data_IF_379420082946
#
_entry.id   IF_379420082946
#
_cell.length_a   1.000
_cell.length_b   1.000
_cell.length_c   1.000
_cell.angle_alpha   90.00
_cell.angle_beta   90.00
_cell.angle_gamma   90.00
#
_symmetry.space_group_name_H-M   'P 1'
#
loop_
_entity.id
_entity.type
_entity.pdbx_description
1 polymer ?
#
# COMPACT_ATOMS: atom_id res chain seq x y z
N UNK A 1 -9.05 -5.93 -3.27
CA UNK A 1 -7.91 -4.79 -2.84
C UNK A 1 -6.42 -4.33 -3.25
N UNK A 2 -6.50 -3.22 -4.12
CA UNK A 2 -5.14 -2.68 -3.39
C UNK A 2 -5.33 -0.73 -4.26
N UNK A 3 -4.30 -0.29 -3.92
CA UNK A 3 -3.81 1.35 -4.50
C UNK A 3 -2.74 1.02 -5.40
N UNK A 4 -2.42 1.24 -6.57
CA UNK A 4 -1.76 1.19 -7.52
C UNK A 4 -1.44 -0.03 -8.56
N UNK A 5 -2.94 -0.28 -9.37
CA UNK A 5 -2.89 -0.87 -10.32
C UNK A 5 -1.49 -1.45 -11.32
N UNK A 6 -1.25 -0.27 -11.49
CA UNK A 6 0.42 -0.51 -12.47
C UNK A 6 1.58 -1.62 -11.86
N UNK A 7 1.29 -1.72 -10.47
CA UNK A 7 2.50 -2.57 -9.85
C UNK A 7 2.18 -4.07 -9.62
N UNK A 8 1.07 -4.55 -10.03
CA UNK A 8 -0.06 -5.64 -9.38
C UNK A 8 0.91 -7.07 -8.87
N UNK A 9 1.91 -7.08 -10.57
CA UNK A 9 2.33 -8.13 -10.49
C UNK A 9 3.97 -8.34 -9.54
N UNK A 10 4.12 -6.61 -9.66
CA UNK A 10 5.47 -6.73 -8.30
C UNK A 10 4.83 -7.21 -7.32
N UNK A 11 3.70 -6.78 -6.70
CA UNK A 11 2.88 -7.23 -5.36
C UNK A 11 2.55 -8.71 -5.15
N UNK A 12 2.09 -9.16 -6.65
CA UNK A 12 1.92 -10.90 -6.13
C UNK A 12 3.18 -11.28 -5.80
N UNK A 13 4.17 -11.08 -6.86
CA UNK A 13 5.59 -12.00 -6.13
C UNK A 13 5.99 -11.34 -5.22
N UNK A 14 6.12 -10.35 -4.74
CA UNK A 14 6.25 -9.94 -3.02
C UNK A 14 5.36 -10.86 -2.20
N UNK A 15 4.27 -10.80 -2.27
CA UNK A 15 3.34 -11.44 -1.63
C UNK A 15 3.59 -13.13 -1.28
N UNK A 16 4.14 -13.95 -2.37
CA UNK A 16 4.34 -15.25 -1.88
C UNK A 16 5.65 -15.34 -0.93
N UNK A 17 6.26 -14.16 -0.41
CA UNK A 17 7.37 -13.80 0.69
C UNK A 17 6.80 -13.37 1.76
N UNK A 18 5.51 -13.02 1.83
CA UNK A 18 5.03 -12.33 2.97
C UNK A 18 4.16 -13.95 3.60
N UNK A 19 4.35 -13.79 5.29
CA UNK A 19 3.25 -14.79 5.85
C UNK A 19 1.84 -14.29 6.61
N UNK A 20 1.29 -15.44 6.22
CA UNK A 20 -0.26 -15.15 6.12
C UNK A 20 -0.46 -14.19 7.74
N UNK A 21 0.24 -14.88 8.69
CA UNK A 21 0.13 -14.46 9.67
C UNK A 21 1.53 -14.07 10.56
N UNK A 22 1.32 -13.02 11.37
CA UNK A 22 3.06 -13.14 12.08
C UNK A 22 3.75 -11.60 11.49
N UNK A 23 5.00 -11.96 11.54
CA UNK A 23 5.75 -10.76 11.09
C UNK A 23 7.09 -11.42 9.73
N UNK A 24 6.85 -10.64 9.06
CA UNK A 24 8.29 -11.80 7.98
C UNK A 24 8.98 -12.29 8.49
N UNK A 25 10.06 -13.36 8.07
CA UNK A 25 10.73 -14.19 8.68
C UNK A 25 12.12 -13.03 8.22
N UNK A 26 12.82 -13.11 9.65
CA UNK A 26 14.22 -12.62 9.26
C UNK A 26 13.88 -10.72 9.50
N UNK A 27 12.82 -10.17 10.31
CA UNK A 27 12.49 -9.22 10.19
C UNK A 27 13.90 -7.81 9.88
N UNK A 28 15.52 -8.12 10.53
CA UNK A 28 16.07 -7.03 10.47
C UNK A 28 16.85 -7.02 8.99
N UNK A 29 16.63 -8.56 8.15
CA UNK A 29 17.14 -8.14 7.15
C UNK A 29 16.27 -7.59 5.89
N UNK A 30 14.71 -8.09 6.17
CA UNK A 30 13.03 -7.53 5.52
C UNK A 30 12.50 -6.37 6.13
N UNK A 31 13.57 -5.55 6.04
CA UNK A 31 12.62 -4.51 6.85
C UNK A 31 11.50 -3.71 6.06
N UNK A 32 12.02 -3.41 4.56
CA UNK A 32 11.17 -3.23 3.78
C UNK A 32 9.78 -3.96 3.43
N UNK A 33 10.06 -4.83 3.27
CA UNK A 33 8.91 -6.10 2.89
C UNK A 33 8.02 -6.05 4.67
N UNK A 34 8.74 -6.03 5.38
CA UNK A 34 8.09 -5.73 6.75
C UNK A 34 7.15 -4.75 6.99
N UNK A 35 7.83 -3.99 6.40
CA UNK A 35 7.04 -2.68 6.19
C UNK A 35 5.65 -2.52 5.04
N UNK A 36 5.98 -3.14 3.79
CA UNK A 36 5.24 -3.47 2.90
C UNK A 36 3.86 -4.27 3.34
N UNK A 37 4.23 -5.45 4.12
CA UNK A 37 3.39 -5.99 4.74
C UNK A 37 2.12 -5.25 5.85
N UNK A 38 2.81 -4.57 6.50
CA UNK A 38 2.23 -3.71 7.81
C UNK A 38 1.55 -2.52 6.79
N UNK A 39 1.94 -1.85 5.32
CA UNK A 39 0.94 -0.74 5.12
C UNK A 39 0.36 -1.53 4.03
N UNK A 40 0.06 -2.45 3.72
CA UNK A 40 -0.66 -3.78 3.21
C UNK A 40 -2.22 -3.66 3.61
N UNK A 41 -1.93 -3.75 5.50
CA UNK A 41 -2.94 -4.16 6.40
C UNK A 41 -3.43 -2.70 6.50
N UNK A 42 -2.76 -1.32 6.55
CA UNK A 42 -3.60 -0.36 7.16
C UNK A 42 -4.00 0.65 6.14
N UNK A 43 -3.37 0.35 4.44
CA UNK A 43 -4.19 0.64 3.64
C UNK A 43 -5.62 0.15 3.15
N UNK A 44 -5.83 -1.41 3.86
CA UNK A 44 -7.14 -2.20 4.09
C UNK A 44 -7.84 -1.38 4.60
N UNK A 45 -7.86 -1.02 6.13
CA UNK A 45 -8.25 -0.72 7.02
C UNK A 45 -8.78 1.28 6.19
N UNK A 46 -7.73 1.78 5.91
CA UNK A 46 -7.98 2.85 5.56
C UNK A 46 -9.62 3.10 4.33
N UNK A 47 -9.57 2.26 3.43
CA UNK A 47 -10.35 2.05 2.41
C UNK A 47 -12.17 1.26 2.94
N UNK A 48 -11.25 0.29 3.81
CA UNK A 48 -12.71 -0.47 4.57
C UNK A 48 -13.64 0.37 5.63
N UNK A 49 -13.14 0.76 6.23
CA UNK A 49 -13.69 1.47 7.64
C UNK A 49 -12.94 3.33 7.88
N UNK A 50 -12.36 3.60 7.53
CA UNK A 50 -11.68 4.91 7.52
C UNK A 50 -11.01 4.82 8.59
N UNK A 51 -9.58 3.53 8.30
CA UNK A 51 -8.86 3.75 9.79
C UNK A 51 -9.40 3.65 11.25
N UNK A 52 -10.62 2.61 11.49
CA UNK A 52 -10.79 2.50 12.58
C UNK A 52 -10.14 1.40 13.14
N UNK A 53 -9.82 0.79 13.06
CA UNK A 53 -9.34 -0.51 13.36
C UNK A 53 -7.34 -0.05 13.55
N UNK A 54 -6.74 0.49 12.63
CA UNK A 54 -5.07 0.55 12.72
C UNK A 54 -4.58 1.93 12.45
N UNK A 55 -5.65 2.93 13.38
CA UNK A 55 -5.25 4.58 13.44
C UNK A 55 -3.89 4.58 14.01
N UNK A 56 -3.42 3.73 14.75
CA UNK A 56 -2.36 3.96 15.46
C UNK A 56 -0.73 3.25 14.33
N UNK A 57 -1.25 2.32 13.51
CA UNK A 57 -0.68 2.15 12.40
C UNK A 57 -0.46 2.61 11.66
N UNK A 58 -0.76 3.85 11.03
CA UNK A 58 -0.60 5.20 10.13
C UNK A 58 0.58 5.31 9.25
N UNK A 59 1.21 5.35 11.36
CA UNK A 59 2.77 6.12 10.68
C UNK A 59 3.59 4.76 9.92
N UNK A 60 3.15 4.12 9.67
CA UNK A 60 4.02 2.94 8.36
C UNK A 60 3.73 3.58 7.00
N UNK A 61 3.14 4.68 6.46
CA UNK A 61 2.71 5.14 5.70
C UNK A 61 3.55 6.97 5.78
N UNK A 62 3.90 7.44 6.60
CA UNK A 62 4.43 8.53 7.43
C UNK A 62 3.49 9.35 7.32
N UNK A 63 2.43 9.04 7.25
CA UNK A 63 0.93 10.13 7.70
C UNK A 63 0.52 10.00 8.91
N UNK A 64 -0.02 11.03 9.31
CA UNK A 64 -0.64 11.44 10.55
C UNK A 64 -2.29 11.60 10.11
N UNK A 65 -3.18 11.14 10.87
CA UNK A 65 -4.80 11.10 10.36
C UNK A 65 -5.16 12.33 10.39
N UNK A 66 -5.13 13.69 10.58
CA UNK A 66 -5.45 14.87 10.13
C UNK A 66 -4.83 15.17 8.77
N UNK A 67 -4.05 14.34 8.05
CA UNK A 67 -3.33 14.48 6.84
C UNK A 67 -4.39 13.63 5.80
N UNK A 68 -5.53 12.79 6.16
CA UNK A 68 -6.17 12.32 5.32
C UNK A 68 -8.10 12.78 6.22
N UNK A 69 -8.42 13.11 4.65
CA UNK A 69 -9.85 13.79 4.76
C UNK A 69 -10.59 12.05 5.10
N UNK A 70 -10.69 11.62 6.13
CA UNK A 70 -11.36 10.56 6.42
C UNK A 70 -12.63 10.87 6.99
N UNK A 71 -13.79 10.03 7.11
CA UNK A 71 -14.94 10.35 7.62
C UNK A 71 -14.66 10.45 8.89
N UNK A 72 -15.64 11.52 9.28
CA UNK A 72 -15.43 11.74 10.95
C UNK A 72 -17.49 12.06 11.25
N UNK A 73 -17.09 12.01 12.84
CA UNK A 73 -18.32 12.68 13.29
C UNK A 73 -18.08 13.68 14.10
N UNK A 74 -18.32 14.93 13.64
CA UNK A 74 -18.06 16.00 14.16
C UNK A 74 -19.38 17.43 14.57
N UNK A 75 -19.46 18.19 15.73
CA UNK A 75 -20.73 18.90 15.72
C UNK A 75 -22.00 17.70 15.86
N UNK A 76 -22.44 17.12 15.75
CA UNK A 76 -23.50 16.10 15.79
C UNK A 76 -23.79 15.90 14.27
N UNK A 77 -22.88 16.11 12.83
CA UNK A 77 -23.11 15.96 11.86
C UNK A 77 -21.71 15.04 11.38
N UNK A 78 -22.29 13.75 10.41
CA UNK A 78 -21.47 13.05 10.14
C UNK A 78 -21.15 13.66 8.70
N UNK A 79 -19.54 13.90 8.69
CA UNK A 79 -18.56 14.21 7.32
C UNK A 79 -18.48 13.30 6.41
N UNK A 80 -18.40 13.05 5.41
CA UNK A 80 -18.19 12.24 4.90
C UNK A 80 -17.12 12.31 3.94
N UNK A 81 -16.04 11.00 3.90
CA UNK A 81 -14.50 11.18 3.45
C UNK A 81 -14.48 11.27 2.28
N UNK A 82 -13.13 12.08 1.75
CA UNK A 82 -12.76 12.72 0.36
C UNK A 82 -12.11 11.78 -0.17
N UNK A 83 -12.74 10.05 -0.29
CA UNK A 83 -12.28 9.14 -0.80
C UNK A 83 -10.97 9.10 -1.93
N UNK A 84 -11.33 10.23 -3.35
CA UNK A 84 -10.66 10.22 -4.70
C UNK A 84 -9.29 11.36 -3.97
N UNK A 85 -9.35 11.85 -2.96
CA UNK A 85 -8.19 12.85 -1.71
C UNK A 85 -7.29 11.56 -1.35
N UNK A 86 -8.00 10.91 -0.20
CA UNK A 86 -7.52 9.64 0.25
C UNK A 86 -6.19 8.69 -0.78
N UNK A 87 -6.98 8.68 -2.11
CA UNK A 87 -6.39 7.69 -2.85
C UNK A 87 -4.96 8.66 -3.78
N UNK A 88 -5.58 9.83 -3.47
CA UNK A 88 -4.01 10.59 -4.67
C UNK A 88 -2.86 10.74 -3.68
N UNK A 89 -3.53 11.01 -2.06
CA UNK A 89 -2.49 10.78 -0.90
C UNK A 89 -1.69 9.54 -0.57
N UNK A 90 -2.39 8.66 -0.68
CA UNK A 90 -1.90 7.58 -0.55
C UNK A 90 -1.36 6.50 -1.64
N UNK A 91 -2.03 6.65 -2.46
CA UNK A 91 -1.10 5.50 -3.69
C UNK A 91 0.52 6.19 -3.82
N UNK A 92 1.40 7.24 -3.89
CA UNK A 92 2.24 7.55 -4.20
C UNK A 92 3.45 7.45 -3.37
N UNK A 93 2.34 7.01 -1.75
CA UNK A 93 3.29 6.31 -0.72
C UNK A 93 3.31 4.92 -0.79
N UNK A 94 2.31 4.23 -1.19
CA UNK A 94 2.40 2.84 -1.28
C UNK A 94 3.06 2.24 -2.69
N UNK A 95 2.85 2.96 -3.40
CA UNK A 95 3.89 2.85 -5.32
C UNK A 95 5.63 2.61 -4.58
N UNK A 96 5.93 3.86 -3.61
CA UNK A 96 7.03 4.00 -3.05
C UNK A 96 7.66 2.73 -2.02
N UNK A 97 6.49 2.16 -1.18
CA UNK A 97 6.99 1.18 -0.37
C UNK A 97 6.90 -0.14 -1.18
N UNK A 98 6.36 -0.72 -2.67
CA UNK A 98 6.57 -1.59 -3.22
C UNK A 98 7.82 -1.70 -3.81
N UNK A 99 8.33 -0.51 -4.26
CA UNK A 99 9.24 -0.52 -5.19
C UNK A 99 10.43 -0.98 -4.13
N UNK A 100 10.48 -0.69 -2.83
CA UNK A 100 11.70 -0.29 -2.24
C UNK A 100 11.70 -2.03 -1.39
N UNK A 101 9.96 -2.83 -1.35
CA UNK A 101 10.87 -3.68 -0.96
C UNK A 101 11.18 -4.91 -2.00
N UNK A 102 10.22 -4.36 -3.42
CA UNK A 102 10.88 -4.68 -4.53
C UNK A 102 12.50 -4.88 -4.52
N UNK A 103 13.10 -4.02 -4.44
CA UNK A 103 14.85 -3.82 -4.44
C UNK A 103 14.76 -4.30 -3.41
N UNK A 104 14.30 -4.44 -2.14
CA UNK A 104 15.31 -4.82 -1.07
C UNK A 104 15.11 -6.66 -1.65
N UNK A 105 14.06 -7.58 -2.12
CA UNK A 105 13.79 -8.86 -2.24
C UNK A 105 15.08 -8.61 -3.78
N UNK A 106 15.64 -8.14 -4.41
CA UNK A 106 16.12 -8.47 -5.44
C UNK A 106 15.05 -8.38 -7.05
N UNK A 107 14.00 -8.39 -7.05
CA UNK A 107 13.07 -8.63 -8.18
C UNK A 107 13.88 -7.26 -9.25
N UNK A 108 14.14 -8.10 -10.35
CA UNK A 108 14.58 -7.80 -11.75
C UNK A 108 12.58 -7.40 -12.26
N UNK A 109 12.85 -6.06 -12.79
CA UNK A 109 12.07 -5.88 -13.07
C UNK A 109 12.01 -4.66 -13.77
N UNK A 110 10.59 -4.52 -14.90
CA UNK A 110 10.87 -4.37 -16.80
C UNK A 110 9.67 -3.65 -16.66
N UNK A 111 9.87 -2.68 -17.58
CA UNK A 111 8.54 -1.73 -18.27
C UNK A 111 7.80 -2.27 -18.96
N UNK A 112 6.67 -3.19 -19.33
CA UNK A 112 6.63 -3.89 -20.35
C UNK A 112 5.16 -3.17 -20.75
N UNK A 113 4.73 -2.42 -22.10
CA UNK A 113 3.98 -1.77 -22.91
C UNK A 113 2.53 -3.04 -22.26
N UNK A 114 1.07 -2.37 -21.91
CA UNK A 114 0.02 -3.31 -21.61
C UNK A 114 -0.24 -2.89 -22.67
N UNK A 115 -0.88 -4.00 -24.02
CA UNK A 115 -1.66 -4.14 -24.76
C UNK A 115 -2.85 -3.58 -24.65
N UNK A 116 -3.81 -4.34 -23.62
CA UNK A 116 -4.83 -4.05 -23.33
C UNK A 116 -4.89 -2.47 -22.74
N UNK A 117 -4.42 -2.73 -21.77
CA UNK A 117 -4.56 -1.19 -20.96
C UNK A 117 -4.21 0.19 -22.07
N UNK A 118 -3.30 0.01 -23.05
CA UNK A 118 -2.23 1.02 -23.92
C UNK A 118 -1.63 1.27 -22.57
N UNK A 119 -0.90 1.31 -21.84
CA UNK A 119 -0.46 2.04 -20.77
C UNK A 119 1.28 1.08 -20.84
N UNK A 120 1.76 1.51 -20.27
CA UNK A 120 3.10 1.36 -19.72
C UNK A 120 2.70 0.33 -17.89
N UNK A 121 3.10 -0.47 -17.62
CA UNK A 121 3.57 -1.31 -16.39
C UNK A 121 4.53 -1.65 -16.18
N UNK A 122 4.83 -1.70 -14.65
CA UNK A 122 6.22 -1.98 -14.42
C UNK A 122 5.79 -3.69 -13.90
N UNK A 123 6.60 -4.98 -14.29
CA UNK A 123 6.69 -6.26 -14.23
C UNK A 123 7.62 -6.82 -13.66
N UNK A 124 7.45 -8.12 -13.27
CA UNK A 124 8.73 -8.79 -12.70
C UNK A 124 9.27 -9.59 -13.93
N UNK A 125 10.26 -9.26 -14.12
CA UNK A 125 11.25 -10.00 -15.36
C UNK A 125 11.01 -11.54 -14.78
N UNK A 126 10.46 -12.34 -16.07
CA UNK A 126 11.02 -14.26 -16.63
C UNK A 126 12.22 -14.12 -15.74
#
# INVERSE_FOLDING_TARGET
MWVCENLSSVVDKLDESIPLEGQVHSVNKNKRLERLRKAINVTHDIFNNGLCNRGRELRVLGLRKDQLPLPEYRYGYYHEGQWDRIREIVSPIMEQIILDAAVEQNLHMELIPNSVSGKIELQVAS
#
